data_IF_757204574686
#
_entry.id   IF_757204574686
#
_cell.length_a   1.000
_cell.length_b   1.000
_cell.length_c   1.000
_cell.angle_alpha   90.00
_cell.angle_beta   90.00
_cell.angle_gamma   90.00
#
_symmetry.space_group_name_H-M   'P 1'
#
loop_
_entity.id
_entity.type
_entity.pdbx_description
1 polymer ?
#
# COMPACT_ATOMS: atom_id res chain seq x y z
N UNK A 1 -16.88 -17.06 -12.74
CA UNK A 1 -16.72 -15.56 -12.22
C UNK A 1 -16.77 -14.98 -10.57
N UNK A 2 -16.12 -15.41 -10.22
CA UNK A 2 -16.68 -14.60 -8.44
C UNK A 2 -16.55 -13.29 -8.26
N UNK A 3 -17.58 -12.75 -7.95
CA UNK A 3 -17.48 -11.26 -7.80
C UNK A 3 -16.57 -10.76 -6.24
N UNK A 4 -16.38 -12.14 -5.93
CA UNK A 4 -15.32 -11.71 -4.16
C UNK A 4 -14.26 -12.25 -4.26
N UNK A 5 -14.00 -12.91 -5.32
CA UNK A 5 -12.06 -13.10 -5.25
C UNK A 5 -11.41 -12.35 -5.37
N UNK A 6 -10.68 -11.94 -4.66
CA UNK A 6 -9.69 -10.63 -4.66
C UNK A 6 -8.94 -10.67 -5.70
N UNK A 7 -8.12 -11.76 -5.78
CA UNK A 7 -6.58 -12.64 -6.45
C UNK A 7 -7.26 -12.48 -7.93
N UNK A 8 -8.72 -13.06 -7.97
CA UNK A 8 -9.50 -12.88 -9.50
C UNK A 8 -9.80 -11.31 -9.84
N UNK A 9 -10.35 -10.68 -8.98
CA UNK A 9 -10.70 -9.47 -8.80
C UNK A 9 -9.04 -8.56 -9.74
N UNK A 10 -8.38 -8.13 -8.57
CA UNK A 10 -6.67 -7.07 -9.20
C UNK A 10 -6.33 -8.12 -10.05
N UNK A 11 -6.45 -9.46 -10.32
CA UNK A 11 -5.47 -9.70 -11.46
C UNK A 11 -6.01 -9.42 -12.71
N UNK A 12 -7.15 -9.01 -12.84
CA UNK A 12 -8.11 -8.45 -14.06
C UNK A 12 -7.69 -7.03 -13.98
N UNK A 13 -7.96 -6.53 -12.84
CA UNK A 13 -7.47 -5.01 -12.79
C UNK A 13 -6.24 -4.55 -12.89
N UNK A 14 -5.36 -5.25 -12.58
CA UNK A 14 -3.92 -4.91 -13.01
C UNK A 14 -3.33 -4.98 -13.99
N UNK A 15 -4.11 -6.23 -15.01
CA UNK A 15 -4.17 -6.49 -16.52
C UNK A 15 -4.78 -5.26 -17.41
N UNK A 16 -5.64 -5.06 -16.64
CA UNK A 16 -6.22 -4.08 -17.56
C UNK A 16 -5.38 -2.49 -17.19
N UNK A 17 -5.30 -2.30 -16.36
CA UNK A 17 -4.43 -0.64 -15.79
C UNK A 17 -2.67 -1.01 -17.03
N UNK A 18 -1.76 -2.21 -16.85
CA UNK A 18 -1.12 -2.69 -17.50
C UNK A 18 -1.24 -1.89 -19.72
N UNK A 19 -2.46 -3.03 -19.77
CA UNK A 19 -2.95 -2.27 -21.25
C UNK A 19 -3.12 -0.88 -21.39
N UNK A 20 -3.55 -0.04 -20.76
CA UNK A 20 -4.16 1.22 -20.62
C UNK A 20 -2.84 2.08 -20.35
N UNK A 21 -1.80 1.48 -19.07
CA UNK A 21 -0.79 2.14 -19.27
C UNK A 21 0.43 2.28 -20.70
N UNK A 22 0.48 1.05 -21.79
CA UNK A 22 1.07 0.84 -22.55
C UNK A 22 0.46 1.77 -24.06
N UNK A 23 -1.01 1.51 -23.89
CA UNK A 23 -1.74 2.36 -25.18
C UNK A 23 -1.70 3.96 -25.06
N UNK A 24 -1.29 4.40 -23.94
CA UNK A 24 -0.97 5.84 -23.33
C UNK A 24 0.47 5.79 -23.40
N UNK A 25 1.50 5.49 -23.74
CA UNK A 25 2.79 5.29 -24.33
C UNK A 25 3.82 4.77 -23.84
N UNK A 26 3.33 4.14 -22.48
CA UNK A 26 4.66 3.88 -21.25
C UNK A 26 5.03 2.43 -21.91
N UNK A 27 6.06 2.27 -22.02
CA UNK A 27 6.85 0.95 -21.55
C UNK A 27 6.33 0.40 -20.85
N UNK A 28 6.23 -1.22 -21.40
CA UNK A 28 6.34 -2.28 -20.13
C UNK A 28 6.90 -1.91 -18.77
N UNK A 29 7.93 -1.71 -18.80
CA UNK A 29 8.96 -1.53 -17.35
C UNK A 29 8.48 -0.22 -16.44
N UNK A 30 7.82 0.62 -17.09
CA UNK A 30 7.65 1.55 -16.78
C UNK A 30 6.00 1.27 -16.26
N UNK A 31 5.12 0.91 -17.26
CA UNK A 31 3.82 0.44 -16.71
C UNK A 31 3.97 -0.52 -15.47
N UNK A 32 4.88 -1.69 -15.23
CA UNK A 32 5.06 -2.48 -14.29
C UNK A 32 5.55 -1.63 -13.18
N UNK A 33 6.40 -0.92 -13.07
CA UNK A 33 6.71 -0.21 -12.01
C UNK A 33 5.51 1.12 -10.97
N UNK A 34 4.68 1.14 -12.14
CA UNK A 34 3.65 1.78 -11.05
C UNK A 34 1.98 0.82 -10.73
N UNK A 35 2.06 -0.72 -11.22
CA UNK A 35 1.91 -2.01 -11.15
C UNK A 35 2.22 -2.70 -9.85
N UNK A 36 3.47 -2.56 -9.49
CA UNK A 36 3.87 -3.36 -8.66
C UNK A 36 4.10 -3.19 -7.29
N UNK A 37 3.88 -2.25 -6.77
CA UNK A 37 3.46 -2.00 -5.27
C UNK A 37 2.19 -2.13 -5.14
N UNK A 38 1.45 -1.82 -5.79
CA UNK A 38 0.06 -2.22 -5.85
C UNK A 38 -0.10 -3.79 -5.85
N UNK A 39 0.15 -4.18 -6.68
CA UNK A 39 0.14 -5.76 -6.65
C UNK A 39 0.50 -6.05 -4.80
N UNK A 40 1.81 -5.49 -4.63
CA UNK A 40 2.40 -6.53 -3.15
C UNK A 40 1.42 -5.67 -2.00
N UNK A 41 0.72 -5.13 -2.03
CA UNK A 41 -0.64 -4.67 -0.71
C UNK A 41 -1.37 -5.57 -1.20
N UNK A 42 -2.22 -6.03 -2.12
CA UNK A 42 -2.99 -6.59 -2.52
C UNK A 42 -2.66 -8.24 -1.72
N UNK A 43 -1.40 -8.66 -2.19
CA UNK A 43 -0.40 -9.92 -2.01
C UNK A 43 -0.37 -10.24 -0.56
N UNK A 44 -0.26 -8.85 0.29
CA UNK A 44 0.34 -8.98 1.38
C UNK A 44 -1.11 -8.51 2.25
N UNK A 45 -2.37 -7.91 1.59
CA UNK A 45 -3.23 -7.95 2.56
C UNK A 45 -3.24 -6.42 3.35
N UNK A 46 -2.44 -5.62 2.89
CA UNK A 46 -1.69 -4.59 3.53
C UNK A 46 -1.96 -2.99 2.73
N UNK A 47 -3.29 -2.39 3.45
CA UNK A 47 -3.25 -0.90 3.07
C UNK A 47 -2.47 -0.07 4.18
N UNK A 48 -2.33 1.11 4.02
CA UNK A 48 -1.94 2.15 4.87
C UNK A 48 -2.76 2.23 5.84
N UNK A 49 -4.07 2.07 5.77
CA UNK A 49 -5.34 2.16 6.98
C UNK A 49 -5.13 0.95 7.98
N UNK A 50 -4.95 -0.47 7.21
CA UNK A 50 -4.69 -1.22 7.84
C UNK A 50 -3.14 -1.28 8.69
N UNK A 51 -2.58 -0.86 8.26
CA UNK A 51 -1.05 -0.55 8.65
C UNK A 51 -0.73 0.52 9.79
N UNK A 52 -1.64 1.82 9.79
CA UNK A 52 -2.03 2.42 10.71
C UNK A 52 -2.85 1.88 11.88
N UNK A 53 -3.82 1.24 11.72
CA UNK A 53 -4.61 0.32 12.63
C UNK A 53 -3.52 -0.57 13.65
N UNK A 54 -2.88 -1.74 12.35
CA UNK A 54 -2.03 -2.10 13.43
C UNK A 54 -0.94 -1.48 14.09
N UNK A 55 -0.45 -0.56 13.69
CA UNK A 55 0.50 0.35 14.81
C UNK A 55 -0.07 0.58 16.02
N UNK A 56 -1.26 1.25 15.96
CA UNK A 56 -2.38 1.80 17.00
C UNK A 56 -2.41 1.10 17.89
N UNK A 57 -2.90 -0.57 17.13
CA UNK A 57 -3.32 -1.74 18.12
C UNK A 57 -1.96 -1.97 18.78
N UNK A 58 -0.72 -2.46 17.93
CA UNK A 58 0.54 -2.96 18.91
C UNK A 58 0.78 -1.85 20.27
N UNK A 59 0.58 -0.56 19.88
CA UNK A 59 1.01 0.41 21.03
C UNK A 59 0.29 0.18 22.00
N UNK A 60 -1.20 0.59 21.95
CA UNK A 60 -2.14 -0.21 23.29
C UNK A 60 -1.74 -1.50 23.43
N UNK A 61 -1.60 -2.55 22.95
CA UNK A 61 -1.07 -3.69 23.18
C UNK A 61 0.37 -3.41 24.57
N UNK A 62 1.11 -2.66 23.93
CA UNK A 62 2.56 -2.06 24.72
C UNK A 62 2.18 -1.20 26.16
N UNK A 63 0.48 -0.82 26.35
CA UNK A 63 0.15 -0.29 27.36
C UNK A 63 0.50 1.47 27.08
N UNK A 64 0.44 2.18 25.62
CA UNK A 64 0.33 3.26 25.06
C UNK A 64 -0.70 3.39 25.59
N UNK A 65 -1.30 4.91 26.00
CA UNK A 65 -2.42 5.57 25.80
C UNK A 65 -2.95 5.75 24.41
N UNK A 66 -4.40 5.59 23.73
CA UNK A 66 -5.16 5.70 22.85
C UNK A 66 -4.11 6.54 22.27
N UNK A 67 -4.53 7.91 22.71
CA UNK A 67 -4.76 9.12 22.20
C UNK A 67 -3.06 9.37 21.42
N UNK A 68 -2.20 9.35 22.64
CA UNK A 68 -0.59 9.08 22.22
C UNK A 68 -0.25 8.14 21.25
N UNK A 69 -0.67 6.80 20.96
CA UNK A 69 -0.88 6.00 19.98
C UNK A 69 -0.98 6.28 18.98
N UNK A 70 -2.03 7.01 18.10
CA UNK A 70 -3.05 7.84 17.49
C UNK A 70 -2.05 8.57 16.94
N UNK A 71 -1.33 9.63 17.92
CA UNK A 71 -0.49 10.52 17.31
C UNK A 71 0.91 10.13 16.85
N UNK A 72 1.71 9.15 17.95
CA UNK A 72 2.64 8.33 17.27
C UNK A 72 2.59 7.81 16.16
N UNK A 73 1.24 7.08 15.83
CA UNK A 73 1.10 6.42 14.51
C UNK A 73 1.36 8.15 13.36
N UNK A 74 0.16 9.14 13.41
CA UNK A 74 0.58 9.76 12.75
C UNK A 74 1.63 10.35 12.08
N UNK A 75 2.59 10.85 13.45
CA UNK A 75 4.15 11.31 13.06
C UNK A 75 4.86 10.08 12.32
N UNK A 76 4.90 9.26 13.26
CA UNK A 76 5.29 7.84 12.14
C UNK A 76 5.34 7.65 10.88
N UNK A 77 3.47 7.97 9.99
CA UNK A 77 3.28 8.26 8.95
C UNK A 77 3.37 8.72 8.03
N UNK A 78 3.56 10.35 8.17
CA UNK A 78 4.07 11.54 7.83
C UNK A 78 5.54 11.07 7.26
N UNK A 79 6.21 10.81 8.32
CA UNK A 79 7.83 10.52 7.91
C UNK A 79 8.25 9.93 7.33
N UNK A 80 7.38 8.98 7.03
CA UNK A 80 7.87 7.70 6.02
C UNK A 80 7.32 8.27 4.67
N UNK A 81 5.84 8.47 4.63
CA UNK A 81 5.63 9.24 3.73
C UNK A 81 6.37 10.64 2.89
N UNK A 82 7.09 11.19 3.96
CA UNK A 82 7.70 12.33 3.09
C UNK A 82 9.10 11.75 2.49
N UNK A 83 10.01 10.98 3.20
CA UNK A 83 10.71 10.15 2.40
C UNK A 83 10.77 9.43 1.05
N UNK A 84 8.74 9.05 0.72
CA UNK A 84 8.72 7.76 -0.01
C UNK A 84 7.67 9.07 -1.06
N UNK A 85 7.34 9.98 -0.90
CA UNK A 85 6.48 10.71 -1.59
C UNK A 85 6.76 10.60 -3.08
N UNK A 86 7.93 11.11 -3.37
CA UNK A 86 8.40 10.89 -4.97
C UNK A 86 9.06 10.19 -5.33
N UNK A 87 9.81 9.82 -4.52
CA UNK A 87 10.92 8.59 -4.62
C UNK A 87 10.63 7.11 -3.57
N UNK A 88 9.96 6.00 -4.17
CA UNK A 88 9.55 4.90 -3.31
C UNK A 88 7.78 4.94 -3.63
N UNK A 89 7.78 3.95 -2.30
CA UNK A 89 6.45 3.58 -2.04
C UNK A 89 5.94 3.21 -0.89
N UNK A 90 4.97 3.16 -0.40
CA UNK A 90 4.06 2.53 0.99
C UNK A 90 4.27 0.97 1.21
N UNK A 91 4.94 0.34 0.42
CA UNK A 91 5.59 -1.04 0.55
C UNK A 91 7.16 -1.35 0.71
N UNK A 92 7.52 0.27 1.09
CA UNK A 92 9.04 0.43 1.15
C UNK A 92 9.14 0.15 2.87
N UNK A 93 7.86 0.14 3.35
CA UNK A 93 8.07 0.67 4.88
C UNK A 93 7.90 -0.73 5.47
N UNK A 94 7.72 -1.90 4.35
CA UNK A 94 7.68 -3.01 5.33
C UNK A 94 8.49 -3.90 5.58
N UNK A 95 9.74 -3.63 6.25
CA UNK A 95 10.80 -4.95 6.36
C UNK A 95 10.54 -5.33 7.89
#
# INVERSE_FOLDING_TARGET
ATTTSTEEIYGELFEHAREGLEQRGLSAEEAHGYIRPLRERVDRRLTPARWKHDYVRRRVEENVPLAEAIWGMQATYIRHQEETLLEGSFVDWFE
#
